data_IF_294100405303
#
_entry.id   IF_294100405303
#
_cell.length_a   1.000
_cell.length_b   1.000
_cell.length_c   1.000
_cell.angle_alpha   90.00
_cell.angle_beta   90.00
_cell.angle_gamma   90.00
#
_symmetry.space_group_name_H-M   'P 1'
#
loop_
_entity.id
_entity.type
_entity.pdbx_description
1 polymer ?
#
# COMPACT_ATOMS: atom_id res chain seq x y z
N UNK A 1 -23.78 -7.10 -11.48
CA UNK A 1 -23.09 -6.64 -12.67
C UNK A 1 -21.67 -6.29 -11.98
N UNK A 2 -20.15 -6.29 -13.08
CA UNK A 2 -19.36 -6.11 -11.67
C UNK A 2 -19.35 -4.47 -12.12
N UNK A 3 -18.83 -4.01 -11.10
CA UNK A 3 -18.56 -2.72 -11.22
C UNK A 3 -17.06 -2.53 -10.62
N UNK A 4 -16.02 -3.14 -11.08
CA UNK A 4 -14.76 -3.18 -10.64
C UNK A 4 -14.49 -3.13 -12.10
N UNK A 5 -13.73 -2.19 -13.03
CA UNK A 5 -13.32 -1.63 -14.26
C UNK A 5 -11.25 -2.64 -13.91
N UNK A 6 -10.81 -2.88 -12.89
CA UNK A 6 -9.39 -3.43 -12.68
C UNK A 6 -9.43 -4.76 -13.52
N UNK A 7 -8.60 -5.39 -14.87
CA UNK A 7 -8.45 -6.19 -15.10
C UNK A 7 -8.21 -7.22 -14.64
N UNK A 8 -8.88 -8.33 -15.37
CA UNK A 8 -8.25 -9.70 -14.34
C UNK A 8 -6.81 -10.41 -14.31
N UNK A 9 -6.43 -9.78 -15.17
CA UNK A 9 -4.78 -9.98 -15.43
C UNK A 9 -3.80 -8.57 -15.19
N UNK A 10 -3.03 -8.30 -14.33
CA UNK A 10 -1.83 -7.32 -14.47
C UNK A 10 -1.68 -7.18 -15.56
N UNK A 11 -1.79 -5.29 -16.03
CA UNK A 11 -1.00 -5.03 -17.43
C UNK A 11 0.00 -5.48 -17.41
N UNK A 12 0.71 -5.51 -18.66
CA UNK A 12 2.62 -5.37 -18.80
C UNK A 12 2.91 -4.00 -18.27
N UNK A 13 3.80 -4.08 -17.45
CA UNK A 13 4.49 -2.50 -17.19
C UNK A 13 5.89 -2.47 -16.95
N UNK A 14 6.52 -1.50 -17.59
CA UNK A 14 8.02 -0.87 -17.43
C UNK A 14 8.25 -0.08 -16.25
N UNK A 15 8.98 -0.15 -15.74
CA UNK A 15 9.73 0.79 -14.75
C UNK A 15 11.12 1.28 -15.13
N UNK A 16 11.22 2.66 -15.82
CA UNK A 16 12.56 3.29 -15.87
C UNK A 16 12.86 4.35 -15.08
N UNK A 17 14.19 4.45 -14.33
CA UNK A 17 14.70 5.52 -13.42
C UNK A 17 14.47 7.29 -14.26
N UNK A 18 14.19 7.81 -13.91
CA UNK A 18 14.52 9.18 -14.33
C UNK A 18 15.81 9.85 -13.82
N UNK A 19 16.52 10.95 -14.28
CA UNK A 19 17.72 11.48 -14.34
C UNK A 19 16.74 12.57 -13.18
N UNK A 20 15.57 13.01 -13.37
CA UNK A 20 15.05 14.27 -12.95
C UNK A 20 14.79 13.68 -11.17
N UNK A 21 14.66 15.68 -11.03
CA UNK A 21 14.92 15.20 -9.65
C UNK A 21 13.54 14.65 -8.86
N UNK A 22 13.67 14.18 -7.90
CA UNK A 22 12.43 13.80 -7.45
C UNK A 22 11.60 15.11 -6.62
N UNK A 23 10.34 14.47 -7.05
CA UNK A 23 9.43 15.80 -6.20
C UNK A 23 9.04 15.01 -4.55
N UNK A 24 8.51 15.96 -3.83
CA UNK A 24 8.15 15.71 -2.45
C UNK A 24 6.75 15.42 -2.54
N UNK A 25 6.33 14.55 -1.46
CA UNK A 25 4.86 14.44 -1.38
C UNK A 25 4.94 14.44 0.24
N UNK A 26 3.75 15.15 0.54
CA UNK A 26 3.03 15.30 1.71
C UNK A 26 2.88 14.15 2.58
N UNK A 27 2.55 13.99 3.86
CA UNK A 27 1.77 12.64 4.46
C UNK A 27 0.45 12.42 4.13
N UNK A 28 0.06 13.43 4.09
CA UNK A 28 -1.45 13.58 3.43
C UNK A 28 -1.78 12.78 2.27
N UNK A 29 -1.15 13.46 1.46
CA UNK A 29 -1.13 12.88 -0.09
C UNK A 29 -0.47 11.16 0.26
N UNK A 30 0.75 10.60 0.83
CA UNK A 30 1.09 9.46 1.14
C UNK A 30 0.12 8.36 1.66
N UNK A 31 -1.30 9.14 2.62
CA UNK A 31 -2.44 8.40 2.43
C UNK A 31 -2.75 7.49 1.29
N UNK A 32 -2.71 8.20 0.20
CA UNK A 32 -2.98 7.24 -1.16
C UNK A 32 -2.31 5.91 -1.35
N UNK A 33 -0.89 5.67 -0.66
CA UNK A 33 -0.74 4.04 -0.67
C UNK A 33 -1.48 3.38 0.09
N UNK A 34 -1.42 4.06 0.99
CA UNK A 34 -2.44 3.30 1.98
C UNK A 34 -4.02 3.00 1.36
N UNK A 35 -4.02 3.42 0.59
CA UNK A 35 -5.48 3.49 -0.89
C UNK A 35 -6.67 4.16 -0.05
N UNK A 36 -6.31 5.14 0.97
CA UNK A 36 -7.38 6.07 1.61
C UNK A 36 -8.16 6.77 0.71
N UNK A 37 -9.16 6.63 0.02
CA UNK A 37 -10.18 7.83 -0.93
C UNK A 37 -10.33 9.43 -0.25
N UNK A 38 -9.93 10.14 -0.77
CA UNK A 38 -10.18 11.57 -0.42
C UNK A 38 -11.89 11.52 -0.18
N UNK A 39 -12.81 12.61 0.81
CA UNK A 39 -13.79 12.86 1.11
C UNK A 39 -14.43 12.80 -0.44
N UNK A 40 -15.69 12.22 -0.17
CA UNK A 40 -16.58 12.01 -1.67
C UNK A 40 -15.96 11.04 -2.46
N UNK A 41 -14.59 10.33 -2.64
CA UNK A 41 -13.85 9.90 -3.74
C UNK A 41 -13.85 8.37 -3.37
N UNK A 42 -14.37 7.80 -4.43
CA UNK A 42 -14.07 5.97 -4.29
C UNK A 42 -13.10 5.34 -4.99
N UNK A 43 -11.79 4.60 -4.26
CA UNK A 43 -11.05 3.74 -4.77
C UNK A 43 -10.81 2.30 -4.70
N UNK A 44 -10.41 1.75 -6.06
CA UNK A 44 -10.23 0.49 -6.62
C UNK A 44 -9.16 -0.18 -6.81
N UNK A 45 -8.57 -1.12 -6.13
CA UNK A 45 -7.58 -1.42 -5.93
C UNK A 45 -7.65 -2.98 -6.15
N UNK A 46 -6.88 -3.67 -6.66
CA UNK A 46 -6.82 -5.03 -6.96
C UNK A 46 -5.24 -5.40 -6.41
N UNK A 47 -5.29 -6.82 -5.90
CA UNK A 47 -3.92 -7.61 -5.34
C UNK A 47 -3.51 -8.40 -6.74
N UNK A 48 -2.43 -8.65 -7.30
CA UNK A 48 -2.35 -9.44 -8.43
C UNK A 48 -0.86 -10.67 -8.03
N UNK A 49 -1.11 -11.63 -8.03
CA UNK A 49 -0.36 -12.70 -7.82
C UNK A 49 0.35 -12.86 -8.39
N UNK A 50 1.91 -13.54 -8.14
CA UNK A 50 2.97 -13.70 -9.40
C UNK A 50 3.24 -15.15 -8.40
N UNK A 51 3.78 -15.85 -10.11
CA UNK A 51 3.92 -15.58 -11.34
C UNK A 51 2.72 -15.27 -12.13
N UNK A 52 1.19 -16.05 -11.97
CA UNK A 52 0.35 -15.93 -12.12
C UNK A 52 -0.51 -14.49 -12.91
N UNK A 53 0.02 -13.85 -12.48
CA UNK A 53 -0.06 -12.26 -12.60
C UNK A 53 -1.72 -11.85 -12.48
N UNK A 54 -2.44 -12.69 -11.87
CA UNK A 54 -3.61 -12.85 -12.30
C UNK A 54 -4.48 -12.41 -10.58
N UNK A 55 -5.65 -11.14 -11.06
CA UNK A 55 -6.16 -11.01 -9.81
C UNK A 55 -6.78 -11.81 -8.51
N UNK A 56 -5.76 -11.51 -7.81
CA UNK A 56 -6.25 -12.47 -6.42
C UNK A 56 -7.74 -11.45 -5.66
N UNK A 57 -7.36 -10.52 -4.70
CA UNK A 57 -8.40 -9.77 -4.72
C UNK A 57 -8.68 -8.02 -5.00
N UNK A 58 -9.61 -8.30 -4.74
CA UNK A 58 -9.97 -6.60 -5.03
C UNK A 58 -10.54 -6.15 -3.43
N UNK A 59 -10.27 -4.82 -3.89
CA UNK A 59 -10.93 -3.83 -2.56
C UNK A 59 -11.20 -2.81 -3.09
N UNK A 60 -12.77 -2.34 -2.74
CA UNK A 60 -13.77 -1.11 -2.76
C UNK A 60 -13.77 -0.14 -1.28
N UNK A 61 -13.04 0.68 -1.56
CA UNK A 61 -12.87 1.50 -0.65
C UNK A 61 -13.35 3.13 -1.35
N UNK A 62 -14.31 3.93 0.13
CA UNK A 62 -14.72 5.09 -0.06
C UNK A 62 -14.93 5.72 1.30
N UNK A 63 -15.04 7.02 1.17
CA UNK A 63 -15.36 7.63 2.75
C UNK A 63 -16.84 7.94 2.72
N UNK A 64 -16.97 7.63 3.33
CA UNK A 64 -18.91 7.56 3.60
C UNK A 64 -19.10 8.25 4.55
N UNK A 65 -18.39 9.05 5.31
CA UNK A 65 -19.10 10.05 6.09
C UNK A 65 -17.75 10.96 6.96
N UNK A 66 -18.37 11.72 8.01
CA UNK A 66 -17.66 12.00 9.47
C UNK A 66 -17.95 11.01 10.78
N UNK A 67 -16.96 10.94 11.60
CA UNK A 67 -17.67 10.54 13.08
C UNK A 67 -16.41 10.68 13.95
N UNK A 68 -17.13 10.85 14.76
CA UNK A 68 -16.31 11.38 15.75
C UNK A 68 -16.58 10.48 16.95
N UNK A 69 -14.63 9.69 17.37
CA UNK A 69 -14.50 8.81 18.19
C UNK A 69 -13.40 9.79 19.85
N UNK A 70 -14.25 9.83 21.12
CA UNK A 70 -13.50 9.92 22.36
C UNK A 70 -13.36 11.25 21.64
N UNK A 71 -14.31 12.39 21.25
CA UNK A 71 -14.21 13.91 20.93
C UNK A 71 -12.94 14.68 20.03
N UNK A 72 -13.02 13.22 19.01
CA UNK A 72 -11.83 13.70 18.16
C UNK A 72 -12.61 13.38 16.76
N UNK A 73 -12.54 14.25 15.99
CA UNK A 73 -12.93 14.40 14.80
C UNK A 73 -12.18 13.66 13.48
N UNK A 74 -13.14 12.62 12.90
CA UNK A 74 -12.26 11.89 12.23
C UNK A 74 -13.08 11.63 10.61
N UNK A 75 -12.75 10.89 9.74
CA UNK A 75 -13.38 10.52 8.74
C UNK A 75 -13.77 9.20 8.79
N UNK A 76 -14.96 8.97 8.20
CA UNK A 76 -15.17 6.95 8.19
C UNK A 76 -15.09 6.68 6.87
N UNK A 77 -14.41 5.77 7.18
CA UNK A 77 -14.14 5.05 5.83
C UNK A 77 -14.44 3.56 5.79
N UNK A 78 -14.88 3.11 4.81
CA UNK A 78 -15.51 1.85 4.06
C UNK A 78 -14.74 1.31 3.21
N UNK A 79 -14.42 -0.34 3.64
CA UNK A 79 -13.86 -1.18 2.60
C UNK A 79 -14.29 -2.64 2.40
N UNK A 80 -14.74 -2.49 0.95
CA UNK A 80 -15.00 -4.10 0.52
C UNK A 80 -13.97 -4.77 -0.07
N UNK A 81 -13.68 -5.76 0.44
CA UNK A 81 -12.80 -6.96 -0.14
C UNK A 81 -13.36 -8.14 -0.30
N UNK A 82 -13.28 -8.41 -1.53
CA UNK A 82 -14.05 -9.75 -1.94
C UNK A 82 -12.66 -10.59 -2.96
N UNK A 83 -12.99 -11.91 -3.42
CA UNK A 83 -11.96 -12.16 -4.42
C UNK A 83 -12.21 -12.00 -5.83
N UNK A 84 -11.66 -12.26 -6.18
CA UNK A 84 -11.71 -11.81 -7.94
C UNK A 84 -13.02 -12.72 -8.52
N UNK A 85 -12.53 -14.35 -7.99
CA UNK A 85 -13.26 -15.00 -8.57
C UNK A 85 -14.45 -15.48 -7.70
N UNK A 86 -15.14 -14.51 -6.72
CA UNK A 86 -16.19 -14.68 -6.28
C UNK A 86 -16.77 -13.46 -5.75
N UNK A 87 -17.17 -12.45 -6.51
CA UNK A 87 -17.12 -11.00 -6.43
C UNK A 87 -19.04 -11.24 -5.27
N UNK A 88 -19.15 -12.07 -5.50
CA UNK A 88 -20.45 -11.85 -4.18
C UNK A 88 -20.09 -12.46 -3.09
N UNK A 89 -19.24 -12.90 -2.37
CA UNK A 89 -18.99 -12.76 -1.37
C UNK A 89 -17.42 -12.50 -0.61
N UNK A 90 -18.99 -11.01 0.13
CA UNK A 90 -17.72 -9.94 0.28
C UNK A 90 -17.87 -9.50 1.47
N UNK A 91 -16.41 -9.20 2.54
CA UNK A 91 -16.01 -8.81 3.72
C UNK A 91 -16.26 -7.24 3.63
N UNK A 92 -16.72 -6.60 4.87
CA UNK A 92 -17.12 -5.72 4.85
C UNK A 92 -16.06 -4.70 6.27
N UNK A 93 -15.24 -4.07 6.13
CA UNK A 93 -14.70 -3.61 7.33
C UNK A 93 -14.40 -1.70 7.18
N UNK A 94 -14.46 -1.27 8.00
CA UNK A 94 -14.73 0.15 8.51
C UNK A 94 -13.57 0.38 9.21
N UNK A 95 -13.52 1.87 9.39
CA UNK A 95 -12.23 2.72 9.98
C UNK A 95 -12.72 4.27 10.20
N UNK A 96 -12.14 4.39 11.40
CA UNK A 96 -12.61 5.59 11.11
C UNK A 96 -11.04 6.20 11.77
N UNK A 97 -10.63 7.40 10.86
CA UNK A 97 -9.55 8.09 10.57
C UNK A 97 -9.48 9.99 11.18
N UNK A 98 -8.49 10.17 12.00
CA UNK A 98 -8.12 11.37 11.85
C UNK A 98 -6.75 11.86 10.61
N UNK A 99 -6.95 12.32 9.46
CA UNK A 99 -6.23 13.30 8.99
C UNK A 99 -5.84 14.53 9.10
N UNK A 100 -5.02 15.10 9.53
CA UNK A 100 -4.25 16.65 9.34
C UNK A 100 -3.11 16.68 8.38
N UNK A 101 -2.38 17.88 8.41
CA UNK A 101 -1.55 17.90 7.32
C UNK A 101 -0.32 17.55 7.92
N UNK A 102 -0.34 16.70 9.03
CA UNK A 102 1.25 16.30 9.71
C UNK A 102 0.66 14.64 10.01
N UNK A 103 -0.83 13.95 10.27
CA UNK A 103 -0.80 12.66 10.81
C UNK A 103 -2.16 12.24 10.20
N UNK A 104 -1.80 10.47 10.03
CA UNK A 104 -2.84 9.42 9.98
C UNK A 104 -3.23 9.28 11.15
N UNK A 105 -4.06 9.37 11.84
CA UNK A 105 -4.67 8.99 13.41
C UNK A 105 -5.69 7.74 12.90
N UNK A 106 -5.38 6.66 13.07
CA UNK A 106 -6.75 5.38 13.18
C UNK A 106 -6.79 6.02 14.79
N UNK A 107 -8.65 5.94 14.68
CA UNK A 107 -8.80 6.42 16.18
C UNK A 107 -9.96 5.11 16.51
N UNK A 108 -11.13 4.86 15.25
CA UNK A 108 -11.79 2.81 15.69
C UNK A 108 -11.40 2.21 14.18
N UNK A 109 -11.73 0.81 14.20
CA UNK A 109 -12.30 0.13 13.58
C UNK A 109 -13.90 0.40 13.62
N UNK A 110 -14.71 -0.29 12.74
CA UNK A 110 -16.07 -1.11 12.77
C UNK A 110 -16.77 -2.29 12.45
N UNK A 111 -17.34 -2.52 12.29
CA UNK A 111 -17.59 -3.85 11.84
C UNK A 111 -19.29 -4.05 12.15
N UNK A 112 -19.48 -4.83 11.31
CA UNK A 112 -21.08 -5.44 11.69
C UNK A 112 -21.51 -6.55 11.97
N UNK A 113 -22.35 -6.47 13.08
CA UNK A 113 -22.66 -8.08 13.97
C UNK A 113 -24.12 -7.73 14.35
N UNK A 114 -24.93 -8.80 13.74
CA UNK A 114 -26.33 -8.60 14.10
C UNK A 114 -27.13 -7.52 13.39
N UNK A 115 -26.68 -7.11 12.31
CA UNK A 115 -27.17 -6.09 11.46
C UNK A 115 -26.91 -4.81 12.29
N UNK A 116 -26.26 -4.27 13.35
CA UNK A 116 -25.75 -3.07 13.89
C UNK A 116 -24.07 -3.45 14.00
N UNK A 117 -24.16 -1.75 13.82
CA UNK A 117 -22.46 -1.54 13.75
C UNK A 117 -21.90 -1.34 14.95
N UNK A 118 -20.85 -2.08 14.81
CA UNK A 118 -20.14 -2.35 16.55
C UNK A 118 -18.72 -1.35 16.15
N UNK A 119 -18.41 -0.56 16.96
CA UNK A 119 -16.98 0.20 16.82
C UNK A 119 -15.85 -0.41 17.74
N UNK A 120 -14.53 -0.46 17.52
CA UNK A 120 -13.54 -0.90 18.43
C UNK A 120 -12.30 0.28 18.53
N UNK A 121 -12.45 1.03 19.64
CA UNK A 121 -11.55 2.27 19.85
C UNK A 121 -9.94 1.59 19.62
N UNK A 122 -9.11 2.61 19.27
CA UNK A 122 -7.65 2.16 19.75
C UNK A 122 -7.40 3.63 20.71
N UNK A 123 -8.36 4.24 21.34
CA UNK A 123 -7.42 5.31 22.50
C UNK A 123 -7.91 4.80 24.12
N UNK A 124 -8.36 3.46 24.41
CA UNK A 124 -8.56 3.36 25.17
C UNK A 124 -7.68 2.51 26.21
N UNK A 125 -6.09 2.46 25.41
CA UNK A 125 -5.43 1.33 25.58
C UNK A 125 -5.50 -0.17 25.57
N UNK A 126 -6.56 -0.01 24.09
CA UNK A 126 -6.54 -1.26 23.70
C UNK A 126 -5.52 -1.52 22.72
N UNK A 127 -4.76 -2.75 22.77
CA UNK A 127 -3.69 -2.43 21.58
C UNK A 127 -4.27 -3.01 20.45
N UNK A 128 -3.78 -2.22 19.60
CA UNK A 128 -3.86 -2.38 18.00
C UNK A 128 -3.23 -3.68 17.31
N UNK A 129 -4.46 -4.44 17.27
CA UNK A 129 -4.36 -6.10 17.24
C UNK A 129 -3.94 -6.21 15.52
N UNK A 130 -4.35 -5.45 14.77
CA UNK A 130 -3.62 -5.94 13.60
C UNK A 130 -3.04 -4.56 13.33
N UNK A 131 -1.63 -5.26 13.18
CA UNK A 131 -0.50 -4.04 12.78
C UNK A 131 -0.68 -4.10 11.21
N UNK A 132 -1.61 -2.86 11.10
CA UNK A 132 -1.31 -2.65 9.51
C UNK A 132 0.06 -1.46 9.26
N UNK A 133 1.26 -1.64 10.01
CA UNK A 133 1.85 -1.07 9.98
C UNK A 133 1.95 0.60 10.49
N UNK A 134 0.84 0.64 10.66
CA UNK A 134 0.37 2.53 11.00
C UNK A 134 -0.32 2.22 12.74
N UNK A 135 0.11 2.05 13.52
CA UNK A 135 -0.25 2.17 14.57
C UNK A 135 0.16 3.65 15.24
N UNK A 136 -0.56 4.02 16.51
CA UNK A 136 0.25 5.82 16.81
C UNK A 136 1.44 6.22 16.18
N UNK A 137 2.11 5.67 16.84
CA UNK A 137 3.80 5.93 16.43
C UNK A 137 4.39 5.74 15.43
N UNK A 138 3.86 4.81 14.31
CA UNK A 138 3.83 5.02 12.71
C UNK A 138 3.32 5.98 12.05
N UNK A 139 2.13 6.30 12.59
CA UNK A 139 1.43 7.63 11.37
C UNK A 139 2.25 9.09 12.20
N UNK A 140 2.74 9.22 11.55
CA UNK A 140 2.39 11.30 11.18
C UNK A 140 3.96 11.89 11.93
N UNK A 141 4.84 11.38 11.99
CA UNK A 141 6.34 11.64 12.34
C UNK A 141 6.71 12.95 11.70
N UNK A 142 5.76 12.87 10.09
CA UNK A 142 6.43 13.34 9.29
C UNK A 142 4.97 14.64 8.20
N UNK A 143 5.60 15.72 8.35
CA UNK A 143 4.52 16.16 7.73
C UNK A 143 4.57 16.04 6.03
N UNK A 144 5.65 16.02 5.94
CA UNK A 144 6.48 15.81 4.08
C UNK A 144 7.18 14.60 4.20
N UNK A 145 6.97 13.54 2.90
CA UNK A 145 7.85 12.73 3.11
C UNK A 145 8.84 13.49 1.74
N UNK A 146 10.17 13.28 1.79
CA UNK A 146 10.79 13.21 0.97
C UNK A 146 12.70 12.55 1.00
N UNK A 147 13.19 12.83 -0.05
CA UNK A 147 14.69 11.78 0.27
C UNK A 147 15.49 12.34 1.23
N UNK A 148 15.76 11.42 2.27
CA UNK A 148 16.30 11.83 3.64
C UNK A 148 17.76 10.80 3.17
N UNK A 149 17.61 10.21 2.37
CA UNK A 149 19.06 9.11 2.32
C UNK A 149 19.32 7.73 3.05
N UNK A 150 18.22 8.11 4.50
CA UNK A 150 18.43 6.65 4.55
C UNK A 150 18.34 5.23 4.02
N UNK A 151 17.50 5.51 2.78
CA UNK A 151 17.14 4.15 1.88
C UNK A 151 18.03 4.58 0.52
N UNK A 152 18.74 3.81 -0.10
CA UNK A 152 19.42 4.32 -1.18
C UNK A 152 18.69 2.82 -1.66
N UNK A 153 17.70 3.25 -3.39
CA UNK A 153 18.13 1.95 -4.37
C UNK A 153 19.05 2.25 -5.72
N UNK A 154 19.32 1.10 -5.91
CA UNK A 154 20.17 1.28 -7.15
C UNK A 154 19.58 0.13 -8.04
N UNK A 155 19.32 0.06 -8.87
CA UNK A 155 18.54 -1.24 -9.63
C UNK A 155 17.75 -2.12 -8.93
N UNK A 156 18.50 -3.17 -8.31
CA UNK A 156 17.74 -4.35 -7.78
C UNK A 156 18.77 -4.31 -6.08
N UNK A 157 19.62 -3.19 -6.20
CA UNK A 157 20.14 -2.99 -4.67
C UNK A 157 18.87 -2.41 -3.55
N UNK A 158 18.71 -2.22 -2.93
CA UNK A 158 18.77 -1.72 -1.41
C UNK A 158 19.45 -1.64 -0.52
N UNK A 159 19.77 -0.50 0.08
CA UNK A 159 20.65 -0.15 1.06
C UNK A 159 19.84 0.61 2.39
N UNK A 160 19.71 0.23 3.46
CA UNK A 160 19.50 1.41 4.39
C UNK A 160 20.22 1.71 5.53
N UNK A 161 20.20 2.41 6.34
CA UNK A 161 21.20 2.97 7.05
C UNK A 161 20.52 2.53 8.57
N UNK A 162 19.22 2.38 8.34
CA UNK A 162 18.78 2.87 9.86
C UNK A 162 18.35 0.82 10.15
N UNK A 163 18.30 0.29 11.47
CA UNK A 163 17.64 -0.80 11.31
C UNK A 163 15.94 -0.49 11.81
N UNK A 164 15.48 0.39 12.16
CA UNK A 164 14.45 0.64 12.20
C UNK A 164 13.43 0.99 11.30
N UNK A 165 12.13 0.41 11.47
CA UNK A 165 11.26 0.75 10.21
C UNK A 165 11.60 2.31 9.85
N UNK A 166 11.42 2.25 7.95
CA UNK A 166 11.87 3.68 7.52
C UNK A 166 11.21 3.45 6.35
N UNK A 167 10.70 4.92 5.82
CA UNK A 167 10.35 5.26 3.98
C UNK A 167 10.72 6.33 3.92
N UNK A 168 11.57 6.11 2.35
CA UNK A 168 12.50 7.29 2.03
C UNK A 168 11.40 7.17 0.48
N UNK A 169 11.54 8.23 -0.30
CA UNK A 169 11.93 8.61 -1.61
C UNK A 169 12.91 8.46 -2.42
N UNK A 170 13.47 7.15 -2.95
CA UNK A 170 14.57 6.70 -3.30
C UNK A 170 14.90 7.23 -4.80
N UNK A 171 14.21 7.99 -5.71
CA UNK A 171 14.14 8.31 -6.86
C UNK A 171 12.86 8.35 -7.99
N UNK A 172 13.34 9.49 -8.87
CA UNK A 172 11.66 9.82 -9.97
C UNK A 172 11.76 8.58 -10.68
N UNK A 173 10.70 8.19 -11.10
CA UNK A 173 10.64 6.70 -11.84
C UNK A 173 9.52 7.35 -12.46
N UNK A 174 9.69 6.75 -14.27
CA UNK A 174 8.49 6.31 -15.00
C UNK A 174 8.15 5.17 -15.03
N UNK A 175 6.86 5.14 -15.22
CA UNK A 175 6.17 3.59 -15.12
C UNK A 175 5.23 3.76 -16.18
N UNK A 176 5.51 2.77 -16.99
CA UNK A 176 4.39 2.66 -18.39
C UNK A 176 3.71 1.24 -18.03
N UNK A 177 2.59 1.60 -17.68
CA UNK A 177 1.50 0.24 -17.50
C UNK A 177 0.10 0.15 -18.28
N UNK A 178 -0.34 -0.73 -18.51
CA UNK A 178 -0.99 -0.47 -19.86
C UNK A 178 -1.33 0.05 -21.29
N UNK A 179 0.35 0.36 -21.26
CA UNK A 179 0.35 1.40 -22.44
C UNK A 179 0.64 3.06 -22.31
N UNK A 180 0.05 3.59 -21.10
CA UNK A 180 0.08 4.78 -20.19
C UNK A 180 1.51 5.00 -19.68
N UNK A 181 2.14 6.19 -19.96
CA UNK A 181 3.04 6.56 -18.98
C UNK A 181 2.70 7.75 -17.62
N UNK A 182 3.12 7.36 -16.63
CA UNK A 182 2.59 7.78 -15.24
C UNK A 182 4.52 8.57 -14.80
N UNK A 183 4.52 9.34 -14.49
CA UNK A 183 5.69 10.38 -13.50
C UNK A 183 5.45 9.56 -12.43
N UNK A 184 6.22 9.59 -11.77
CA UNK A 184 6.16 8.86 -10.36
C UNK A 184 7.61 8.94 -9.39
N UNK A 185 7.48 9.12 -8.21
CA UNK A 185 8.23 8.65 -7.12
C UNK A 185 8.58 7.29 -6.85
N UNK A 186 9.63 6.88 -6.34
CA UNK A 186 9.28 5.55 -5.71
C UNK A 186 9.87 6.04 -4.39
N UNK A 187 8.37 5.81 -3.53
CA UNK A 187 8.60 5.28 -1.77
C UNK A 187 9.29 4.08 -1.80
N UNK A 188 9.97 3.46 -1.24
CA UNK A 188 10.78 2.10 -0.24
C UNK A 188 10.15 2.25 1.22
N UNK A 189 9.40 1.16 1.44
CA UNK A 189 9.19 1.29 2.97
C UNK A 189 9.65 0.08 3.32
N UNK A 190 10.53 0.28 4.36
CA UNK A 190 11.37 -1.03 4.70
C UNK A 190 10.17 -1.51 5.87
N UNK A 191 10.26 -2.61 6.27
CA UNK A 191 10.00 -3.01 7.41
C UNK A 191 8.83 -2.50 8.34
N UNK A 192 7.92 -1.41 7.91
CA UNK A 192 6.71 -0.32 8.55
C UNK A 192 5.98 -1.61 9.20
N UNK A 193 5.70 -2.78 7.87
CA UNK A 193 4.67 -3.69 8.23
C UNK A 193 5.23 -4.82 9.08
N UNK A 194 6.27 -4.91 8.99
CA UNK A 194 6.87 -6.30 9.41
C UNK A 194 8.43 -6.25 8.59
N UNK A 195 9.01 -6.79 9.57
CA UNK A 195 10.95 -6.28 9.45
C UNK A 195 11.32 -7.58 8.32
N UNK A 196 10.58 -8.05 8.03
CA UNK A 196 10.37 -9.21 6.86
C UNK A 196 9.86 -8.74 5.20
N UNK A 197 9.31 -7.65 5.79
CA UNK A 197 8.39 -6.72 4.38
C UNK A 197 9.58 -5.85 3.53
N UNK A 198 9.28 -5.88 2.81
CA UNK A 198 9.87 -4.34 1.62
C UNK A 198 8.51 -3.98 0.69
N UNK A 199 8.19 -2.79 0.81
CA UNK A 199 7.15 -2.63 -0.61
C UNK A 199 8.28 -1.11 -1.30
N UNK A 200 7.63 -1.23 -2.63
CA UNK A 200 8.30 -0.06 -3.34
C UNK A 200 6.82 0.22 -3.65
N UNK A 201 6.47 1.85 -3.74
CA UNK A 201 5.28 3.01 -3.77
C UNK A 201 5.33 3.59 -5.08
N UNK A 202 5.21 3.35 -6.10
CA UNK A 202 5.36 4.70 -7.13
C UNK A 202 3.94 5.63 -6.99
N UNK A 203 3.95 6.28 -6.54
CA UNK A 203 3.45 7.42 -6.55
C UNK A 203 3.04 8.60 -7.33
N UNK A 204 1.97 8.82 -7.74
CA UNK A 204 2.15 10.06 -8.79
C UNK A 204 2.15 11.44 -7.98
N UNK A 205 2.45 12.95 -8.62
CA UNK A 205 2.48 14.30 -7.93
C UNK A 205 1.19 14.44 -7.01
N UNK A 206 0.49 13.44 -6.98
CA UNK A 206 -0.80 13.92 -5.71
C UNK A 206 -0.67 12.71 -5.13
N UNK A 207 0.29 12.19 -4.79
CA UNK A 207 0.30 11.01 -3.75
C UNK A 207 -0.80 9.81 -3.92
N UNK A 208 -1.00 9.64 -5.80
CA UNK A 208 -1.87 8.26 -5.81
C UNK A 208 -0.97 7.41 -6.12
N UNK A 209 -1.05 6.14 -5.82
CA UNK A 209 -0.93 4.80 -6.48
C UNK A 209 -0.94 4.36 -7.63
N UNK A 210 0.25 4.23 -8.23
CA UNK A 210 -0.10 3.81 -9.88
C UNK A 210 0.30 2.41 -9.52
N UNK A 211 1.44 1.98 -9.19
CA UNK A 211 2.00 0.61 -8.55
C UNK A 211 2.52 0.51 -7.46
N UNK A 212 2.02 -0.75 -6.89
CA UNK A 212 2.99 -1.09 -5.68
C UNK A 212 3.43 -2.49 -5.16
N UNK A 213 4.91 -2.29 -5.04
CA UNK A 213 5.21 -4.48 -5.67
C UNK A 213 5.76 -4.34 -4.19
N UNK A 214 5.51 -5.63 -3.81
CA UNK A 214 5.60 -6.35 -2.83
C UNK A 214 6.66 -7.36 -2.47
N UNK A 215 7.79 -6.84 -1.49
CA UNK A 215 8.74 -8.09 -1.61
C UNK A 215 8.50 -8.71 -0.28
N UNK A 216 8.91 -10.03 -0.25
CA UNK A 216 9.24 -10.73 1.24
C UNK A 216 10.75 -11.46 1.44
N UNK A 217 10.87 -10.86 2.30
CA UNK A 217 12.38 -11.63 3.06
C UNK A 217 11.83 -13.14 2.65
N UNK A 218 13.06 -14.23 2.46
CA UNK A 218 13.27 -15.23 2.23
C UNK A 218 11.97 -16.11 3.02
N UNK A 219 11.26 -16.08 4.25
CA UNK A 219 11.31 -17.40 4.63
C UNK A 219 9.75 -16.94 5.71
N UNK A 220 9.12 -16.21 5.04
CA UNK A 220 7.39 -15.85 5.94
C UNK A 220 7.00 -16.51 5.17
N UNK A 221 5.84 -17.44 5.76
CA UNK A 221 5.04 -18.20 4.99
C UNK A 221 4.97 -18.44 3.43
N UNK A 222 6.22 -18.84 3.32
CA UNK A 222 6.85 -19.59 1.90
C UNK A 222 6.67 -20.85 1.63
N UNK A 223 6.60 -21.75 2.70
CA UNK A 223 6.45 -23.36 2.23
C UNK A 223 5.61 -23.42 1.68
N UNK A 224 4.41 -22.95 0.78
CA UNK A 224 3.45 -22.85 -0.01
C UNK A 224 4.02 -22.72 -1.15
N UNK A 225 4.44 -21.37 -1.32
CA UNK A 225 5.14 -20.49 -2.47
C UNK A 225 6.52 -20.72 -2.50
N UNK A 226 6.89 -21.31 -1.74
CA UNK A 226 8.68 -20.80 -2.04
C UNK A 226 9.47 -22.00 -3.32
N UNK A 227 8.53 -22.62 -3.60
CA UNK A 227 9.06 -23.59 -5.12
C UNK A 227 8.64 -22.99 -6.29
N UNK A 228 7.58 -21.88 -6.26
CA UNK A 228 6.83 -21.30 -7.23
C UNK A 228 7.96 -19.90 -7.65
N UNK A 229 8.34 -19.49 -6.30
CA UNK A 229 9.00 -18.43 -6.06
C UNK A 229 10.47 -18.30 -6.45
N UNK A 230 10.95 -19.30 -6.15
CA UNK A 230 12.28 -19.10 -6.00
C UNK A 230 12.88 -19.99 -7.40
N UNK A 231 11.86 -20.40 -8.24
CA UNK A 231 12.50 -21.41 -9.26
C UNK A 231 11.94 -20.88 -10.48
N UNK A 232 10.69 -20.34 -10.10
CA UNK A 232 10.11 -19.33 -11.63
C UNK A 232 9.99 -18.24 -11.62
N UNK A 233 10.44 -17.02 -10.65
CA UNK A 233 10.52 -15.63 -10.92
C UNK A 233 12.00 -15.49 -11.53
N UNK A 234 11.87 -14.96 -12.30
CA UNK A 234 13.74 -14.21 -13.06
C UNK A 234 14.16 -13.48 -11.84
N UNK A 235 15.81 -13.11 -11.99
CA UNK A 235 16.39 -12.76 -11.18
C UNK A 235 16.04 -11.28 -10.79
N UNK A 236 15.54 -10.58 -11.83
CA UNK A 236 15.35 -9.17 -11.63
C UNK A 236 13.89 -9.23 -10.77
N UNK A 237 13.16 -10.15 -10.47
CA UNK A 237 11.89 -10.34 -9.48
C UNK A 237 12.76 -10.18 -8.38
N UNK A 238 14.24 -10.25 -7.90
CA UNK A 238 14.37 -9.95 -6.55
C UNK A 238 15.24 -8.80 -6.49
N UNK A 239 14.97 -8.33 -4.97
CA UNK A 239 15.96 -7.09 -4.13
C UNK A 239 16.71 -7.74 -3.66
N UNK A 240 17.73 -7.17 -3.47
CA UNK A 240 18.99 -7.32 -2.32
C UNK A 240 18.57 -6.25 -1.34
N UNK A 241 18.76 -6.51 -0.22
CA UNK A 241 18.36 -5.46 1.04
C UNK A 241 19.61 -5.77 2.31
N UNK A 242 20.51 -4.64 1.69
CA UNK A 242 21.49 -4.79 3.20
C UNK A 242 21.69 -5.77 2.65
N UNK A 243 22.65 -6.68 1.32
CA UNK A 243 22.81 -7.89 1.30
C UNK A 243 21.96 -9.32 1.32
N UNK A 244 20.87 -9.14 2.28
CA UNK A 244 19.82 -9.99 2.22
C UNK A 244 18.90 -10.28 1.28
N UNK A 245 18.40 -11.54 0.63
CA UNK A 245 17.41 -11.54 -0.97
C UNK A 245 16.01 -11.81 -0.38
N UNK A 246 15.11 -10.56 -0.57
CA UNK A 246 13.87 -10.10 -0.76
C UNK A 246 13.36 -10.45 -2.11
N UNK A 247 12.29 -11.37 -2.31
CA UNK A 247 11.36 -12.41 -3.64
C UNK A 247 10.56 -11.27 -3.43
N UNK A 248 9.86 -11.19 -5.03
CA UNK A 248 8.52 -10.39 -5.26
C UNK A 248 7.57 -11.18 -5.04
N UNK A 249 6.63 -10.93 -4.56
CA UNK A 249 5.58 -11.71 -3.93
C UNK A 249 4.14 -10.98 -4.64
N UNK A 250 3.43 -10.02 -4.50
CA UNK A 250 2.59 -9.32 -5.66
C UNK A 250 2.75 -8.27 -6.16
N UNK A 251 2.09 -7.87 -6.77
CA UNK A 251 1.78 -6.44 -7.25
C UNK A 251 0.27 -5.91 -7.28
N UNK A 252 0.39 -4.32 -6.22
CA UNK A 252 -0.53 -3.83 -6.54
C UNK A 252 -1.29 -3.01 -7.30
N UNK A 253 -2.38 -2.63 -8.24
CA UNK A 253 -2.67 -1.29 -9.02
C UNK A 253 -4.04 -0.65 -8.50
N UNK A 254 -4.45 0.52 -8.26
CA UNK A 254 -5.44 0.92 -8.50
C UNK A 254 -6.09 1.29 -9.98
N UNK A 255 -7.30 1.58 -9.84
CA UNK A 255 -8.01 2.21 -11.22
C UNK A 255 -7.64 3.75 -11.16
N UNK A 256 -6.85 4.13 -10.77
CA UNK A 256 -6.32 5.43 -11.30
C UNK A 256 -5.59 5.21 -12.69
N UNK A 257 -5.03 4.21 -12.92
CA UNK A 257 -4.54 3.51 -14.16
C UNK A 257 -5.74 3.61 -15.24
N UNK A 258 -6.78 3.13 -14.91
CA UNK A 258 -8.13 3.58 -15.88
C UNK A 258 -8.67 4.72 -16.08
N UNK A 259 -8.54 5.63 -15.35
CA UNK A 259 -9.25 6.85 -15.33
C UNK A 259 -8.04 8.51 -16.60
#
# INVERSE_FOLDING_TARGET
MKNNNLPEYLPEYKIEKSDEKSFSLKWEELMGWHLIPKLNEKISWGIYDLPSRKCDYLYDMKVIGRATVHGIEGVEITAEEYQFSKPDEKSVRGFVAQLTDTHCRYLATSYMADGVKHYVTFLDGEEFVENWGYGEDNCGHETQLSPKGLIKKEDDKVTCQNQNPVMDIVGRYEVTIGGKKYDTVCVVDLGSYNQNVLSEHYLDKNGRTILWRRFNKNDWHLDRYKKLWTEQLPENERLSVNGETYVHWYDCITDFILR
#
